data_IF_183792445121
#
_entry.id   IF_183792445121
#
_cell.length_a   1.000
_cell.length_b   1.000
_cell.length_c   1.000
_cell.angle_alpha   90.00
_cell.angle_beta   90.00
_cell.angle_gamma   90.00
#
_symmetry.space_group_name_H-M   'P 1'
#
loop_
_entity.id
_entity.type
_entity.pdbx_description
1 polymer ?
#
# COMPACT_ATOMS: atom_id res chain seq x y z
N UNK A 1 -1.82 36.79 18.88
CA UNK A 1 -0.91 36.24 18.44
C UNK A 1 -0.98 34.85 18.19
N UNK A 2 -1.45 34.07 19.45
CA UNK A 2 -1.93 32.88 19.76
C UNK A 2 -2.82 32.07 18.29
N UNK A 3 -3.77 32.77 17.67
CA UNK A 3 -4.81 32.13 16.80
C UNK A 3 -3.76 31.98 15.76
N UNK A 4 -2.75 32.73 15.42
CA UNK A 4 -1.84 32.71 14.32
C UNK A 4 -1.09 31.49 14.47
N UNK A 5 -0.34 31.46 15.71
CA UNK A 5 0.57 30.45 15.78
C UNK A 5 -0.39 28.60 15.83
N UNK A 6 -1.56 29.12 16.31
CA UNK A 6 -2.58 27.22 15.87
C UNK A 6 -2.64 27.18 14.66
N UNK A 7 -2.99 27.97 13.71
CA UNK A 7 -3.07 27.79 11.81
C UNK A 7 -1.67 27.61 11.10
N UNK A 8 -0.75 27.87 11.62
CA UNK A 8 0.52 27.67 11.53
C UNK A 8 0.89 26.37 11.75
N UNK A 9 0.51 25.32 13.15
CA UNK A 9 0.86 24.57 13.38
C UNK A 9 -0.03 23.49 12.61
N UNK A 10 -1.07 23.83 12.40
CA UNK A 10 -2.30 22.86 11.59
C UNK A 10 -2.02 23.11 10.56
N UNK A 11 -1.48 23.92 9.69
CA UNK A 11 -0.69 24.12 8.15
C UNK A 11 0.02 22.72 8.13
N UNK A 12 1.05 22.56 9.11
CA UNK A 12 2.02 22.00 9.06
C UNK A 12 1.99 20.64 9.28
N UNK A 13 1.03 20.28 9.69
CA UNK A 13 0.47 19.07 10.13
C UNK A 13 -0.02 18.53 8.77
N UNK A 14 -1.17 19.42 8.43
CA UNK A 14 -1.71 19.36 7.00
C UNK A 14 -0.44 18.73 6.06
N UNK A 15 0.89 19.37 5.73
CA UNK A 15 1.69 19.83 5.18
C UNK A 15 2.72 18.10 5.25
N UNK A 16 2.74 17.77 6.79
CA UNK A 16 3.16 16.50 6.91
C UNK A 16 2.65 15.23 6.48
N UNK A 17 1.26 15.48 6.89
CA UNK A 17 0.40 14.44 6.31
C UNK A 17 0.31 13.90 4.67
N UNK A 18 0.59 15.22 4.06
CA UNK A 18 0.64 14.71 2.36
C UNK A 18 1.31 14.36 1.59
N UNK A 19 2.72 14.80 2.67
CA UNK A 19 3.90 14.36 2.93
C UNK A 19 4.25 12.58 2.71
N UNK A 20 3.75 12.33 3.56
CA UNK A 20 3.60 11.29 3.96
C UNK A 20 3.26 9.88 3.66
N UNK A 21 1.70 10.50 3.00
CA UNK A 21 0.87 9.94 1.84
C UNK A 21 1.17 9.65 0.60
N UNK A 22 1.93 10.96 0.38
CA UNK A 22 2.70 10.44 -1.13
C UNK A 22 4.02 9.48 -1.26
N UNK A 23 4.61 9.98 -0.14
CA UNK A 23 6.31 8.85 0.22
C UNK A 23 5.67 6.96 0.40
N UNK A 24 4.62 7.26 1.48
CA UNK A 24 3.87 5.44 1.41
C UNK A 24 3.22 4.85 0.13
N UNK A 25 2.36 5.78 -0.45
CA UNK A 25 1.64 5.68 -1.51
C UNK A 25 2.72 5.22 -2.76
N UNK A 26 3.72 5.86 -2.96
CA UNK A 26 4.75 5.69 -3.74
C UNK A 26 5.21 4.17 -3.38
N UNK A 27 6.04 4.46 -2.10
CA UNK A 27 6.62 3.01 -1.79
C UNK A 27 5.96 2.08 -1.95
N UNK A 28 4.81 1.51 -1.82
CA UNK A 28 3.93 0.94 -1.70
C UNK A 28 3.53 0.06 -3.22
N UNK A 29 3.60 1.13 -4.12
CA UNK A 29 3.53 0.90 -5.48
C UNK A 29 4.94 0.31 -6.15
N UNK A 30 6.16 1.06 -5.68
CA UNK A 30 7.53 0.12 -5.91
C UNK A 30 7.56 -0.81 -5.80
N UNK A 31 6.89 -1.48 -4.02
CA UNK A 31 6.96 -2.43 -3.24
C UNK A 31 6.31 -3.17 -4.53
N UNK A 32 4.66 -3.01 -4.82
CA UNK A 32 4.13 -3.70 -5.00
C UNK A 32 4.45 -4.30 -6.45
N UNK A 33 5.37 -3.12 -7.39
CA UNK A 33 5.47 -3.55 -8.94
C UNK A 33 6.56 -4.98 -8.59
N UNK A 34 7.77 -4.26 -7.49
CA UNK A 34 9.27 -5.30 -7.52
C UNK A 34 8.34 -7.02 -7.32
N UNK A 35 7.16 -6.90 -6.47
CA UNK A 35 6.43 -8.25 -5.89
C UNK A 35 5.85 -9.04 -6.83
N UNK A 36 5.08 -8.11 -7.77
CA UNK A 36 4.81 -9.52 -9.09
C UNK A 36 5.43 -9.16 -9.69
N UNK A 37 6.77 -8.34 -10.28
CA UNK A 37 8.11 -9.05 -11.12
C UNK A 37 8.02 -10.51 -10.62
N UNK A 38 8.81 -10.09 -9.69
CA UNK A 38 9.28 -11.16 -8.50
C UNK A 38 7.99 -12.68 -9.14
N UNK A 39 6.72 -12.59 -8.77
CA UNK A 39 6.03 -14.11 -8.80
C UNK A 39 5.97 -13.63 -10.90
N UNK A 40 6.41 -13.29 -11.42
CA UNK A 40 6.58 -13.48 -13.03
C UNK A 40 7.65 -14.08 -13.29
N UNK A 41 8.95 -14.02 -12.28
CA UNK A 41 10.19 -14.08 -12.61
C UNK A 41 10.15 -15.36 -12.15
N UNK A 42 9.55 -15.92 -11.04
CA UNK A 42 9.57 -16.95 -10.20
C UNK A 42 9.07 -18.68 -11.16
N UNK A 43 7.79 -17.97 -12.15
CA UNK A 43 6.87 -18.24 -12.84
C UNK A 43 6.16 -19.31 -11.86
N UNK A 44 5.60 -18.86 -10.83
CA UNK A 44 4.69 -19.06 -10.09
C UNK A 44 3.99 -18.16 -9.13
N UNK A 45 3.00 -18.62 -8.93
CA UNK A 45 1.53 -17.87 -8.85
C UNK A 45 1.29 -16.69 -8.87
N UNK A 46 1.67 -16.13 -10.39
CA UNK A 46 1.20 -15.64 -11.55
C UNK A 46 0.16 -15.85 -11.91
N UNK A 47 0.06 -14.85 -13.37
CA UNK A 47 -1.57 -15.18 -13.96
C UNK A 47 -1.02 -14.46 -14.97
N UNK A 48 -2.35 -14.34 -15.93
CA UNK A 48 -2.63 -13.58 -17.20
C UNK A 48 -2.26 -12.09 -16.50
N UNK A 49 -1.35 -11.25 -17.46
CA UNK A 49 -1.17 -11.55 -19.20
C UNK A 49 0.27 -12.46 -18.87
N UNK A 50 0.67 -13.29 -17.96
CA UNK A 50 1.84 -13.41 -17.88
C UNK A 50 1.85 -15.31 -18.24
N UNK A 51 1.05 -15.75 -17.49
CA UNK A 51 0.34 -17.16 -17.64
C UNK A 51 -0.71 -17.16 -18.06
N UNK A 52 -1.21 -18.32 -18.54
CA UNK A 52 -2.32 -18.66 -19.13
C UNK A 52 -3.79 -18.54 -18.41
N UNK A 53 -3.47 -18.77 -16.55
CA UNK A 53 -4.50 -19.01 -15.75
C UNK A 53 -4.72 -17.33 -15.35
N UNK A 54 -5.69 -17.45 -15.21
CA UNK A 54 -6.73 -15.93 -13.93
C UNK A 54 -6.63 -16.62 -12.62
N UNK A 55 -5.42 -15.90 -12.14
CA UNK A 55 -5.26 -16.26 -10.39
C UNK A 55 -4.82 -14.80 -9.68
N UNK A 56 -5.26 -15.06 -7.97
CA UNK A 56 -4.82 -13.79 -7.69
C UNK A 56 -4.33 -12.69 -7.93
N UNK A 57 -3.08 -13.03 -8.29
CA UNK A 57 -2.48 -12.03 -9.35
C UNK A 57 -2.75 -10.91 -10.04
N UNK A 58 -3.84 -11.64 -10.91
CA UNK A 58 -4.66 -10.92 -12.08
C UNK A 58 -5.18 -9.62 -12.01
N UNK A 59 -5.89 -10.20 -10.83
CA UNK A 59 -7.07 -9.19 -9.86
C UNK A 59 -6.30 -8.52 -9.07
N UNK A 60 -4.99 -8.82 -8.40
CA UNK A 60 -4.15 -7.69 -7.92
C UNK A 60 -3.63 -6.68 -8.81
N UNK A 61 -3.49 -6.05 -9.72
CA UNK A 61 -2.99 -5.76 -10.99
C UNK A 61 -4.47 -4.15 -10.80
N UNK A 62 -4.81 -5.03 -10.47
CA UNK A 62 -6.02 -3.69 -10.10
C UNK A 62 -5.84 -2.46 -9.09
N UNK A 63 -4.94 -3.16 -8.11
CA UNK A 63 -4.44 -2.12 -7.61
C UNK A 63 -3.63 -0.93 -8.02
N UNK A 64 -3.12 -1.16 -9.30
CA UNK A 64 -2.40 -0.25 -10.22
C UNK A 64 -3.03 1.14 -10.28
N UNK A 65 -4.86 0.82 -11.03
CA UNK A 65 -5.74 1.65 -11.36
C UNK A 65 -6.43 2.34 -9.88
N UNK A 66 -5.98 1.85 -8.92
CA UNK A 66 -6.40 2.79 -7.31
C UNK A 66 -5.49 3.39 -6.97
N UNK A 67 -4.06 2.78 -6.68
CA UNK A 67 -3.28 3.56 -5.89
C UNK A 67 -2.55 5.01 -7.10
N UNK A 68 -2.44 4.57 -8.24
CA UNK A 68 -1.96 6.20 -9.12
C UNK A 68 -3.35 7.17 -9.11
N UNK A 69 -4.06 7.20 -9.46
CA UNK A 69 -5.22 8.30 -9.34
C UNK A 69 -4.92 9.08 -7.10
N UNK A 70 -4.78 7.78 -6.38
CA UNK A 70 -4.33 8.54 -5.55
C UNK A 70 -3.29 9.24 -5.16
N UNK A 71 -2.17 8.81 -5.24
CA UNK A 71 -0.95 9.56 -5.74
C UNK A 71 -0.84 10.58 -6.35
N UNK A 72 -1.52 10.75 -7.33
CA UNK A 72 -1.96 12.14 -8.27
C UNK A 72 -2.71 13.29 -7.91
N UNK A 73 -4.05 12.85 -7.30
CA UNK A 73 -5.25 13.74 -6.46
C UNK A 73 -4.13 14.42 -5.12
N UNK A 74 -3.30 13.61 -4.23
CA UNK A 74 -2.71 14.05 -3.37
C UNK A 74 -2.01 15.26 -3.68
N UNK A 75 -0.56 14.57 -4.77
CA UNK A 75 0.16 15.51 -5.45
C UNK A 75 0.09 16.86 -5.82
N UNK A 76 -1.62 16.80 -6.64
CA UNK A 76 -2.08 18.05 -6.60
C UNK A 76 -2.73 19.12 -5.67
N UNK A 77 -2.53 18.17 -4.23
CA UNK A 77 -3.25 19.00 -2.85
C UNK A 77 -4.32 18.58 -2.21
N UNK A 78 -5.28 17.90 -3.10
CA UNK A 78 -6.12 17.08 -2.23
C UNK A 78 -6.29 16.63 -1.03
N UNK A 79 -7.30 16.93 -0.46
CA UNK A 79 -6.99 16.43 0.84
C UNK A 79 -8.16 14.81 0.60
N UNK A 80 -7.15 13.47 0.52
CA UNK A 80 -8.23 12.06 -0.10
C UNK A 80 -7.64 11.46 1.23
N UNK A 81 -7.35 11.28 2.38
CA UNK A 81 -6.72 10.57 2.97
C UNK A 81 -7.64 9.53 3.29
N UNK A 82 -8.83 9.46 3.23
CA UNK A 82 -10.34 8.63 3.03
C UNK A 82 -9.90 7.47 2.02
N UNK A 83 -9.93 8.02 1.17
CA UNK A 83 -9.47 7.52 -0.53
C UNK A 83 -8.19 6.33 -0.26
N UNK A 84 -7.04 6.82 0.35
CA UNK A 84 -5.61 6.27 1.35
C UNK A 84 -5.95 5.38 1.56
N UNK A 85 -7.01 5.14 2.87
CA UNK A 85 -7.10 4.59 3.26
C UNK A 85 -8.01 2.64 2.98
N UNK A 86 -8.84 3.45 2.23
CA UNK A 86 -10.29 2.81 1.73
C UNK A 86 -8.77 1.59 0.80
N UNK A 87 -7.98 2.23 -0.23
CA UNK A 87 -6.92 1.22 -0.92
C UNK A 87 -6.20 0.63 -0.03
N UNK A 88 -5.45 0.78 0.97
CA UNK A 88 -4.38 0.73 1.81
C UNK A 88 -5.30 -0.37 2.16
N UNK A 89 -6.39 -0.08 2.99
CA UNK A 89 -7.03 -1.31 3.84
C UNK A 89 -7.53 -2.89 3.03
N UNK A 90 -8.15 -2.22 1.75
CA UNK A 90 -8.12 -3.24 0.61
C UNK A 90 -6.78 -4.06 0.13
N UNK A 91 -6.07 -3.37 0.25
CA UNK A 91 -4.74 -3.75 -0.06
C UNK A 91 -4.15 -4.67 1.05
N UNK A 92 -3.93 -4.48 1.99
CA UNK A 92 -3.79 -5.18 3.12
C UNK A 92 -4.46 -6.46 3.31
N UNK A 93 -5.76 -6.68 3.01
CA UNK A 93 -7.17 -7.47 2.53
C UNK A 93 -6.45 -8.77 2.15
N UNK A 94 -6.11 -7.89 0.93
CA UNK A 94 -5.57 -8.65 0.12
C UNK A 94 -4.72 -9.54 -0.04
N UNK A 95 -3.57 -9.18 0.20
CA UNK A 95 -2.23 -9.98 1.13
C UNK A 95 -2.64 -10.63 1.79
N UNK A 96 -3.13 -9.65 2.84
CA UNK A 96 -3.22 -10.95 3.71
C UNK A 96 -4.48 -12.13 3.66
N UNK A 97 -4.88 -11.93 2.70
CA UNK A 97 -5.61 -13.05 2.00
C UNK A 97 -5.09 -14.23 1.53
N UNK A 98 -4.25 -13.66 0.55
CA UNK A 98 -3.91 -14.61 -0.78
C UNK A 98 -2.12 -14.57 -0.24
N UNK A 99 -1.88 -14.51 0.54
CA UNK A 99 -0.21 -15.04 1.58
C UNK A 99 -0.08 -15.74 2.84
N UNK A 100 -1.27 -15.27 3.45
CA UNK A 100 -1.69 -16.44 4.91
C UNK A 100 -2.73 -17.09 5.29
N UNK A 101 -3.93 -16.86 4.34
CA UNK A 101 -4.70 -17.79 4.81
C UNK A 101 -4.67 -19.25 3.54
N UNK A 102 -4.63 -20.48 4.37
CA UNK A 102 -4.34 -21.15 4.17
C UNK A 102 -5.29 -22.10 3.08
N UNK A 103 -5.47 -21.46 1.31
CA UNK A 103 -6.40 -21.83 0.53
C UNK A 103 -5.79 -22.56 -0.60
N UNK A 104 -6.02 -23.44 -1.05
CA UNK A 104 -5.51 -24.02 -2.78
C UNK A 104 -5.04 -22.67 -3.72
N UNK A 105 -4.16 -22.92 -4.39
CA UNK A 105 -3.50 -22.37 -5.05
C UNK A 105 -2.84 -20.39 -4.50
N UNK A 106 -2.99 -20.52 -3.19
CA UNK A 106 -2.51 -19.02 -2.45
C UNK A 106 -1.35 -19.32 -1.81
N UNK A 107 -0.48 -18.67 -2.11
CA UNK A 107 1.53 -18.65 -2.36
C UNK A 107 1.55 -18.67 -0.32
N UNK A 108 2.29 -20.01 0.08
CA UNK A 108 2.72 -20.19 1.35
C UNK A 108 4.23 -18.66 1.26
N UNK A 109 4.31 -17.98 1.91
CA UNK A 109 5.58 -16.98 1.69
C UNK A 109 6.93 -17.73 1.80
N UNK A 110 7.28 -18.56 3.08
CA UNK A 110 8.29 -18.54 3.50
C UNK A 110 8.90 -20.41 2.62
N UNK A 111 7.39 -20.96 2.70
CA UNK A 111 7.28 -22.03 1.74
C UNK A 111 8.24 -21.98 0.35
N UNK A 112 7.18 -21.16 -0.28
CA UNK A 112 7.08 -21.19 -1.85
C UNK A 112 8.18 -20.40 -2.26
N UNK A 113 8.69 -19.44 -1.49
CA UNK A 113 10.07 -18.39 -2.46
C UNK A 113 11.30 -18.98 -2.20
N UNK A 114 11.29 -19.99 -0.97
CA UNK A 114 12.44 -20.30 -1.07
C UNK A 114 12.78 -21.77 -1.48
N UNK A 115 11.24 -22.42 -2.04
CA UNK A 115 11.68 -23.38 -3.05
C UNK A 115 11.52 -23.06 -4.45
N UNK A 116 11.15 -21.64 -4.84
CA UNK A 116 11.09 -21.59 -5.84
C UNK A 116 12.84 -21.02 -6.48
N UNK A 117 13.76 -20.17 -5.32
CA UNK A 117 14.56 -19.77 -5.62
C UNK A 117 15.95 -20.52 -5.27
N UNK A 118 16.50 -21.65 -6.32
CA UNK A 118 18.08 -22.14 -6.09
C UNK A 118 18.61 -21.25 -5.16
N UNK A 119 19.03 -19.98 -5.23
CA UNK A 119 19.63 -18.87 -4.57
C UNK A 119 19.17 -18.08 -2.88
N UNK A 120 19.47 -18.75 -1.92
CA UNK A 120 19.39 -18.01 -1.06
C UNK A 120 18.80 -16.19 -1.04
N UNK A 121 20.27 -15.65 -1.94
CA UNK A 121 19.74 -14.51 -1.81
C UNK A 121 18.91 -13.78 -2.82
N UNK A 122 17.94 -14.59 -3.57
CA UNK A 122 16.92 -14.13 -4.41
C UNK A 122 15.94 -14.53 -3.63
N UNK A 123 16.02 -15.39 -2.73
CA UNK A 123 14.78 -15.91 -1.81
C UNK A 123 14.58 -14.70 -0.68
N UNK A 124 15.73 -13.90 -0.30
CA UNK A 124 16.10 -13.18 0.65
C UNK A 124 15.40 -12.03 0.41
N UNK A 125 16.01 -11.68 -1.03
CA UNK A 125 15.23 -10.12 -1.57
C UNK A 125 13.61 -10.09 -2.04
N UNK A 126 13.19 -11.17 -2.37
CA UNK A 126 11.73 -11.75 -2.49
C UNK A 126 10.81 -11.24 -1.37
N UNK A 127 11.60 -12.04 0.21
CA UNK A 127 10.75 -11.69 1.36
C UNK A 127 10.93 -10.42 1.54
N UNK A 128 12.25 -9.72 1.17
CA UNK A 128 12.81 -7.73 1.92
C UNK A 128 11.68 -7.27 1.14
N UNK A 129 11.18 -8.18 -0.35
CA UNK A 129 10.04 -6.83 -1.01
C UNK A 129 8.62 -7.10 -0.36
N UNK A 130 8.39 -8.30 -0.05
CA UNK A 130 7.52 -8.47 0.63
C UNK A 130 6.84 -7.25 2.09
N UNK A 131 7.55 -8.17 2.11
CA UNK A 131 7.98 -7.07 3.95
C UNK A 131 7.79 -5.69 3.43
N UNK A 132 8.93 -5.19 3.19
CA UNK A 132 8.96 -3.82 2.30
C UNK A 132 7.03 -3.04 1.77
N UNK A 133 6.44 -4.02 0.95
CA UNK A 133 5.24 -3.83 0.60
C UNK A 133 3.95 -3.84 1.73
N UNK A 134 4.09 -5.23 2.42
CA UNK A 134 3.42 -5.10 3.77
C UNK A 134 3.29 -3.88 4.78
N UNK A 135 4.73 -3.39 5.12
CA UNK A 135 5.29 -2.35 5.60
C UNK A 135 4.83 -1.59 5.21
N UNK A 136 4.91 -0.92 3.95
CA UNK A 136 4.79 0.54 3.52
C UNK A 136 3.13 0.62 3.13
N UNK A 137 1.97 -0.42 3.03
CA UNK A 137 0.55 -0.49 2.83
C UNK A 137 0.28 -0.55 4.26
N UNK A 138 0.67 -0.86 5.51
CA UNK A 138 0.88 -1.03 7.03
C UNK A 138 0.51 0.48 7.30
N UNK A 139 1.14 1.33 7.03
CA UNK A 139 1.65 2.80 7.51
C UNK A 139 0.93 3.35 6.93
N UNK A 140 0.57 3.27 5.59
CA UNK A 140 -0.10 4.29 4.30
C UNK A 140 -1.39 4.17 5.09
N UNK A 141 -2.28 2.89 5.59
CA UNK A 141 -3.61 3.13 6.02
C UNK A 141 -3.45 3.36 7.89
N UNK A 142 -2.53 3.25 8.38
CA UNK A 142 -2.48 4.30 9.64
C UNK A 142 -2.60 5.49 9.62
N UNK A 143 -1.14 6.39 8.73
CA UNK A 143 -0.92 7.73 8.32
C UNK A 143 -2.65 8.17 7.56
N UNK A 144 -3.39 7.75 6.57
CA UNK A 144 -4.63 8.27 6.25
C UNK A 144 -5.49 8.07 7.23
N UNK A 145 -6.06 6.79 8.31
CA UNK A 145 -6.76 7.07 9.01
C UNK A 145 -6.41 8.03 10.21
N UNK A 146 -5.36 8.70 10.56
CA UNK A 146 -4.70 10.07 11.59
C UNK A 146 -4.76 11.01 10.48
N UNK A 147 -4.73 11.11 9.44
CA UNK A 147 -4.93 12.73 8.99
C UNK A 147 -6.48 12.27 8.13
N UNK A 148 -7.20 11.40 8.17
CA UNK A 148 -9.03 11.51 8.61
C UNK A 148 -9.35 11.89 9.62
N UNK A 149 -8.63 11.38 10.83
CA UNK A 149 -9.51 11.78 12.30
C UNK A 149 -9.00 13.42 12.54
N UNK A 150 -7.86 13.58 12.03
CA UNK A 150 -7.15 15.44 12.13
C UNK A 150 -8.62 16.39 11.37
N UNK A 151 -9.08 16.15 10.34
CA UNK A 151 -9.85 16.55 9.43
C UNK A 151 -10.92 16.58 9.95
N UNK A 152 -12.27 15.61 10.52
CA UNK A 152 -12.65 15.41 11.31
C UNK A 152 -13.19 16.36 12.47
N UNK A 153 -11.61 16.03 13.03
CA UNK A 153 -11.39 17.21 14.23
C UNK A 153 -11.63 18.38 14.07
N UNK A 154 -10.71 18.92 13.11
CA UNK A 154 -10.88 20.82 12.78
C UNK A 154 -12.67 20.81 12.51
N UNK A 155 -13.11 20.09 11.73
CA UNK A 155 -14.62 20.57 11.26
C UNK A 155 -15.63 20.30 12.46
N UNK A 156 -15.40 19.52 13.19
CA UNK A 156 -15.94 19.55 14.78
C UNK A 156 -16.03 20.37 15.73
N UNK A 157 -14.92 21.31 15.42
CA UNK A 157 -14.81 22.50 16.23
C UNK A 157 -14.92 23.97 15.98
N UNK A 158 -15.13 23.85 14.51
CA UNK A 158 -15.77 25.11 13.87
C UNK A 158 -17.35 24.85 13.73
N UNK A 159 -18.07 24.62 14.55
CA UNK A 159 -19.45 24.09 14.64
C UNK A 159 -20.14 25.06 16.51
N UNK A 160 -18.40 24.94 16.63
CA UNK A 160 -19.26 25.09 18.68
C UNK A 160 -18.38 27.05 18.60
#
# INVERSE_FOLDING_TARGET
>A
MAARAVGAVEARERKGYRRALLGLATAATVFSLLHHADHVIRGSHSGWPFEAGVTPFTFSLVIYALVLPGIYLTARGRSIAGYHLLVAAGGLATLGFVHFVPVAGHEAPIADIYAAYTSPAAGTIALAVLTGLLTSVALLALVALMARRQTEREGAGDVR
#
